data_IF_608632108268
#
_entry.id   IF_608632108268
#
_cell.length_a   1.000
_cell.length_b   1.000
_cell.length_c   1.000
_cell.angle_alpha   90.00
_cell.angle_beta   90.00
_cell.angle_gamma   90.00
#
_symmetry.space_group_name_H-M   'P 1'
#
loop_
_entity.id
_entity.type
_entity.pdbx_description
1 polymer ?
#
# COMPACT_ATOMS: atom_id res chain seq x y z
N UNK A 1 -9.10 -20.51 4.82
CA UNK A 1 -8.89 -19.15 6.29
C UNK A 1 -7.53 -18.18 6.63
N UNK A 2 -6.21 -18.69 6.22
CA UNK A 2 -5.72 -18.38 6.58
C UNK A 2 -4.59 -17.44 5.61
N UNK A 3 -4.97 -16.89 4.31
CA UNK A 3 -4.65 -16.41 3.31
C UNK A 3 -4.99 -14.41 3.71
N UNK A 4 -5.90 -14.34 4.26
CA UNK A 4 -6.33 -13.35 4.54
C UNK A 4 -5.19 -13.01 6.05
N UNK A 5 -5.08 -13.77 6.83
CA UNK A 5 -3.68 -13.34 7.99
C UNK A 5 -2.36 -13.47 7.26
N UNK A 6 -2.30 -13.83 6.49
CA UNK A 6 -1.01 -13.71 5.75
C UNK A 6 -0.91 -12.97 5.24
N UNK A 7 -1.41 -11.97 4.36
CA UNK A 7 -1.96 -11.26 3.21
C UNK A 7 -1.26 -9.94 4.74
N UNK A 8 -2.00 -9.74 5.59
CA UNK A 8 -2.20 -8.23 6.83
C UNK A 8 -0.70 -8.62 7.36
N UNK A 9 -0.29 -9.58 7.68
CA UNK A 9 0.93 -9.89 8.19
C UNK A 9 1.98 -9.22 7.29
N UNK A 10 1.79 -9.60 6.22
CA UNK A 10 3.24 -9.54 4.94
C UNK A 10 2.98 -7.80 4.85
N UNK A 11 1.76 -7.16 4.55
CA UNK A 11 1.61 -5.97 4.63
C UNK A 11 2.51 -5.22 5.79
N UNK A 12 1.91 -5.68 7.08
CA UNK A 12 2.88 -4.88 8.38
C UNK A 12 4.15 -5.24 7.85
N UNK A 13 4.92 -6.16 7.81
CA UNK A 13 6.30 -6.75 7.89
C UNK A 13 6.75 -5.54 6.82
N UNK A 14 5.79 -5.69 5.68
CA UNK A 14 6.90 -4.80 4.36
C UNK A 14 6.52 -2.78 4.49
N UNK A 15 5.55 -2.54 5.57
CA UNK A 15 5.62 -1.27 6.13
C UNK A 15 6.75 -1.25 7.26
N UNK A 16 6.71 -2.13 7.97
CA UNK A 16 7.80 -1.86 8.93
C UNK A 16 8.95 -2.16 8.64
N UNK A 17 9.42 -2.23 7.97
CA UNK A 17 11.14 -2.67 7.10
C UNK A 17 11.20 -1.16 6.18
N UNK A 18 10.12 -0.93 5.64
CA UNK A 18 10.16 0.48 4.94
C UNK A 18 10.00 1.88 6.01
N UNK A 19 9.65 2.11 7.16
CA UNK A 19 9.89 2.88 8.52
C UNK A 19 11.40 2.23 8.78
N UNK A 20 11.59 1.38 9.30
CA UNK A 20 12.92 0.74 10.13
C UNK A 20 14.28 0.95 9.14
N UNK A 21 14.58 0.67 7.65
CA UNK A 21 15.95 0.96 6.89
C UNK A 21 15.37 2.44 6.36
N UNK A 22 14.73 3.00 5.85
CA UNK A 22 14.38 4.60 5.24
C UNK A 22 13.38 5.43 6.26
N UNK A 23 13.17 5.90 7.57
CA UNK A 23 12.71 6.61 7.88
C UNK A 23 12.13 7.83 7.55
N UNK A 24 12.61 8.50 7.03
CA UNK A 24 13.63 9.81 6.32
C UNK A 24 12.25 10.34 5.04
N UNK A 25 12.72 9.04 4.47
CA UNK A 25 11.78 8.88 3.05
C UNK A 25 10.31 8.51 3.41
N UNK A 26 9.96 7.80 4.30
CA UNK A 26 8.65 7.98 4.75
C UNK A 26 7.96 9.15 5.10
N UNK A 27 8.56 10.01 5.87
CA UNK A 27 8.57 11.55 6.11
C UNK A 27 8.23 12.33 5.66
N UNK A 28 9.28 11.87 4.20
CA UNK A 28 8.99 13.13 2.92
C UNK A 28 7.36 12.74 1.88
N UNK A 29 7.44 10.77 1.95
CA UNK A 29 6.17 10.66 1.34
C UNK A 29 5.28 11.05 2.29
N UNK A 30 5.05 10.96 3.15
CA UNK A 30 3.75 11.49 4.01
C UNK A 30 3.34 13.13 3.98
N UNK A 31 4.77 14.16 3.62
CA UNK A 31 4.85 15.49 3.45
C UNK A 31 4.02 15.57 2.27
N UNK A 32 4.61 15.10 1.20
CA UNK A 32 3.83 14.75 -0.36
C UNK A 32 2.36 14.77 -0.36
N UNK A 33 1.78 14.05 0.11
CA UNK A 33 0.72 13.14 0.32
C UNK A 33 -0.25 14.49 0.60
N UNK A 34 -0.30 14.91 2.04
CA UNK A 34 -0.48 16.35 2.75
C UNK A 34 -1.33 17.06 1.47
N UNK A 35 -0.66 17.50 0.48
CA UNK A 35 -1.59 18.67 0.12
C UNK A 35 -2.15 18.06 -1.21
N UNK A 36 -2.46 16.84 -1.39
CA UNK A 36 -3.40 15.95 -2.45
C UNK A 36 -4.72 15.93 -1.87
N UNK A 37 -5.58 16.37 -2.91
CA UNK A 37 -7.03 16.68 -2.40
C UNK A 37 -7.62 14.84 -2.22
N UNK A 38 -8.64 15.11 -0.93
CA UNK A 38 -8.82 13.69 -1.01
C UNK A 38 -9.56 13.10 -2.20
N UNK A 39 -10.54 13.27 -2.78
CA UNK A 39 -10.95 12.99 -4.03
C UNK A 39 -10.13 12.45 -4.95
N UNK A 40 -8.79 12.99 -5.25
CA UNK A 40 -7.61 12.40 -6.07
C UNK A 40 -6.69 11.62 -5.52
N UNK A 41 -6.80 11.42 -4.00
CA UNK A 41 -5.92 10.18 -2.79
C UNK A 41 -7.43 9.25 -3.04
N UNK A 42 -8.48 9.29 -3.06
CA UNK A 42 -9.79 8.02 -3.21
C UNK A 42 -9.28 7.25 -4.64
N UNK A 43 -9.48 8.10 -5.40
CA UNK A 43 -8.99 7.89 -7.10
C UNK A 43 -7.87 6.99 -7.45
N UNK A 44 -6.89 7.37 -7.22
CA UNK A 44 -5.61 6.94 -6.87
C UNK A 44 -5.50 5.58 -6.14
N UNK A 45 -6.30 5.97 -4.63
CA UNK A 45 -6.01 4.50 -4.17
C UNK A 45 -7.22 3.54 -4.79
N UNK A 46 -8.14 4.08 -5.22
CA UNK A 46 -9.12 2.98 -5.79
C UNK A 46 -8.34 1.83 -7.33
N UNK A 47 -7.93 3.12 -7.81
CA UNK A 47 -7.14 2.67 -9.30
C UNK A 47 -5.89 1.19 -8.68
N UNK A 48 -5.01 1.89 -7.54
CA UNK A 48 -4.39 0.93 -6.96
C UNK A 48 -4.86 -0.38 -6.40
N UNK A 49 -6.01 -0.46 -5.90
CA UNK A 49 -6.98 -1.70 -5.12
C UNK A 49 -7.11 -2.48 -6.52
N UNK A 50 -7.50 -1.62 -7.26
CA UNK A 50 -8.08 -2.26 -8.87
C UNK A 50 -7.02 -3.52 -9.29
N UNK A 51 -5.72 -2.82 -9.42
CA UNK A 51 -4.25 -3.06 -10.17
C UNK A 51 -3.93 -4.25 -9.23
N UNK A 52 -3.92 -4.06 -7.78
CA UNK A 52 -3.49 -5.14 -7.34
C UNK A 52 -4.54 -6.54 -6.82
N UNK A 53 -5.81 -6.56 -7.28
CA UNK A 53 -6.95 -7.54 -7.24
C UNK A 53 -6.58 -8.21 -8.64
N UNK A 54 -6.14 -7.20 -9.67
CA UNK A 54 -5.96 -7.94 -11.00
C UNK A 54 -4.51 -8.87 -10.94
N UNK A 55 -3.46 -8.36 -10.03
CA UNK A 55 -2.47 -8.83 -10.40
C UNK A 55 -2.57 -10.34 -9.11
N UNK A 56 -3.14 -10.05 -8.06
CA UNK A 56 -3.70 -11.22 -7.31
C UNK A 56 -3.94 -12.30 -8.27
N UNK A 57 -5.20 -12.41 -9.21
CA UNK A 57 -6.05 -12.68 -10.15
C UNK A 57 -5.01 -13.52 -11.13
N UNK A 58 -4.23 -12.62 -11.58
CA UNK A 58 -3.56 -13.29 -12.46
C UNK A 58 -2.16 -14.33 -12.11
N UNK A 59 -1.81 -14.11 -10.26
CA UNK A 59 -0.88 -14.97 -10.10
C UNK A 59 -1.78 -16.39 -9.82
N UNK A 60 -2.91 -16.44 -9.32
CA UNK A 60 -3.64 -17.30 -9.00
C UNK A 60 -4.38 -17.91 -9.76
N UNK A 61 -4.45 -17.93 -11.69
CA UNK A 61 -4.70 -18.17 -12.38
C UNK A 61 -4.08 -19.35 -12.78
#
# INVERSE_FOLDING_TARGET
MPDLFTALALVLVIEGIFYALFPDAMKRMMAAILPISSSSLRSAGLLAAMVGLGIVWLIRL
#
